data_IF_527311119274
#
_entry.id   IF_527311119274
#
_cell.length_a   1.000
_cell.length_b   1.000
_cell.length_c   1.000
_cell.angle_alpha   90.00
_cell.angle_beta   90.00
_cell.angle_gamma   90.00
#
_symmetry.space_group_name_H-M   'P 1'
#
loop_
_entity.id
_entity.type
_entity.pdbx_description
1 polymer ?
#
# COMPACT_ATOMS: atom_id res chain seq x y z
N UNK A 1 12.07 6.64 -6.31
CA UNK A 1 11.53 6.53 -5.06
C UNK A 1 9.68 6.41 -5.20
N UNK A 2 8.85 5.24 -5.28
CA UNK A 2 7.11 5.37 -5.68
C UNK A 2 6.73 6.42 -4.45
N UNK A 3 6.08 7.29 -5.04
CA UNK A 3 5.09 7.67 -3.84
C UNK A 3 4.04 7.14 -3.86
N UNK A 4 3.30 6.30 -2.47
CA UNK A 4 2.40 5.90 -2.32
C UNK A 4 1.33 6.78 -1.66
N UNK A 5 0.23 7.16 -2.16
CA UNK A 5 -0.65 7.90 -1.94
C UNK A 5 -2.13 7.20 -1.64
N UNK A 6 -3.20 7.65 -0.25
CA UNK A 6 -4.19 6.71 -0.14
C UNK A 6 -5.36 6.63 -0.95
N UNK A 7 -6.08 6.12 -1.75
CA UNK A 7 -7.62 6.34 -2.57
C UNK A 7 -8.38 7.42 -1.48
N UNK A 8 -8.62 7.71 -0.40
CA UNK A 8 -9.52 8.66 0.21
C UNK A 8 -8.54 10.33 -0.14
N UNK A 9 -7.54 10.14 -0.48
CA UNK A 9 -6.73 11.73 -0.75
C UNK A 9 -6.75 11.57 -2.66
N UNK A 10 -6.50 11.03 -2.64
CA UNK A 10 -6.49 10.91 -4.77
C UNK A 10 -8.28 11.28 -4.47
N UNK A 11 -8.87 10.56 -3.90
CA UNK A 11 -10.33 11.03 -4.46
C UNK A 11 -10.72 12.48 -3.83
N UNK A 12 -10.15 13.07 -2.97
CA UNK A 12 -10.47 14.06 -2.44
C UNK A 12 -9.99 15.14 -3.15
N UNK A 13 -8.83 14.73 -3.84
CA UNK A 13 -8.05 16.16 -5.47
C UNK A 13 -9.06 15.78 -6.17
N UNK A 14 -9.18 14.86 -6.79
CA UNK A 14 -10.00 14.30 -7.81
C UNK A 14 -11.37 15.19 -7.51
N UNK A 15 -12.02 14.75 -7.09
CA UNK A 15 -13.51 15.28 -6.39
C UNK A 15 -13.03 17.08 -6.94
N UNK A 16 -12.18 17.98 -5.77
CA UNK A 16 -11.61 19.29 -5.70
C UNK A 16 -11.62 19.86 -7.12
N UNK A 17 -10.95 18.88 -8.29
CA UNK A 17 -10.40 19.96 -9.49
C UNK A 17 -11.98 19.24 -10.41
N UNK A 18 -12.55 17.81 -10.40
CA UNK A 18 -14.10 17.71 -10.97
C UNK A 18 -15.33 18.71 -10.56
N UNK A 19 -15.72 18.26 -9.18
CA UNK A 19 -16.40 19.32 -8.32
C UNK A 19 -16.43 20.79 -8.19
N UNK A 20 -15.50 21.02 -7.46
CA UNK A 20 -14.94 22.24 -7.19
C UNK A 20 -14.42 23.11 -8.19
N UNK A 21 -14.05 22.48 -9.66
CA UNK A 21 -13.90 22.99 -10.26
C UNK A 21 -12.61 24.36 -9.93
N UNK A 22 -11.53 23.48 -9.07
CA UNK A 22 -9.93 23.68 -8.53
C UNK A 22 -9.37 23.71 -9.87
N UNK A 23 -8.01 24.72 -9.77
CA UNK A 23 -6.86 24.83 -11.06
C UNK A 23 -6.24 23.49 -10.58
N UNK A 24 -6.25 22.14 -11.29
CA UNK A 24 -5.06 21.42 -11.50
C UNK A 24 -3.41 21.58 -11.24
N UNK A 25 -3.46 22.91 -12.19
CA UNK A 25 -1.89 23.10 -11.94
C UNK A 25 -1.66 23.54 -10.35
N UNK A 26 -2.75 24.30 -10.03
CA UNK A 26 -2.55 24.81 -8.50
C UNK A 26 -2.40 24.25 -7.16
N UNK A 27 -3.58 23.21 -7.89
CA UNK A 27 -3.80 21.99 -6.96
C UNK A 27 -2.43 21.11 -6.66
N UNK A 28 -2.17 20.31 -7.74
CA UNK A 28 -0.77 19.69 -7.64
C UNK A 28 0.43 20.53 -7.23
N UNK A 29 0.81 22.02 -7.38
CA UNK A 29 1.54 22.62 -6.30
C UNK A 29 1.23 22.47 -4.81
N UNK A 30 -0.01 23.10 -4.67
CA UNK A 30 -0.48 22.87 -3.09
C UNK A 30 -0.32 21.79 -2.53
N UNK A 31 -0.40 20.66 -3.23
CA UNK A 31 -0.63 19.40 -2.66
C UNK A 31 0.98 18.77 -2.68
N UNK A 32 1.93 19.18 -3.25
CA UNK A 32 3.36 18.78 -3.78
C UNK A 32 3.24 17.22 -4.65
N UNK A 33 1.91 17.05 -5.51
CA UNK A 33 1.79 16.04 -6.21
C UNK A 33 2.49 16.36 -8.02
N UNK A 34 2.83 15.55 -8.29
CA UNK A 34 3.38 15.74 -9.75
C UNK A 34 1.75 15.87 -10.74
N UNK A 35 2.30 17.19 -10.98
CA UNK A 35 0.87 17.21 -12.67
C UNK A 35 0.50 16.06 -12.98
N UNK A 36 0.85 15.28 -13.86
CA UNK A 36 0.57 13.96 -14.68
C UNK A 36 -0.03 12.94 -13.93
N UNK A 37 0.58 12.62 -12.23
CA UNK A 37 0.33 12.19 -11.26
C UNK A 37 -1.49 12.67 -11.21
N UNK A 38 -1.70 13.60 -10.89
CA UNK A 38 -3.03 14.33 -10.73
C UNK A 38 -3.68 14.24 -11.94
N UNK A 39 -3.31 14.40 -13.35
CA UNK A 39 -4.87 14.17 -14.35
C UNK A 39 -4.65 12.72 -14.18
N UNK A 40 -3.96 11.79 -14.17
CA UNK A 40 -4.45 10.78 -14.25
C UNK A 40 -5.58 10.30 -12.47
N UNK A 41 -5.34 10.75 -12.49
CA UNK A 41 -6.59 10.69 -11.07
C UNK A 41 -7.80 10.99 -10.89
N UNK A 42 -8.14 12.48 -11.89
CA UNK A 42 -9.16 12.97 -12.20
C UNK A 42 -9.46 12.44 -13.54
N UNK A 43 -8.77 11.47 -14.19
CA UNK A 43 -9.46 10.96 -15.39
C UNK A 43 -9.85 9.72 -14.89
N UNK A 44 -9.42 8.93 -13.99
CA UNK A 44 -10.05 7.37 -13.26
C UNK A 44 -10.93 8.03 -12.73
N UNK A 45 -11.35 9.41 -11.52
CA UNK A 45 -12.78 10.02 -11.20
C UNK A 45 -13.88 10.29 -11.54
N UNK A 46 -13.54 11.00 -13.23
CA UNK A 46 -14.23 11.38 -14.44
C UNK A 46 -14.84 9.91 -14.74
N UNK A 47 -14.48 9.09 -15.24
CA UNK A 47 -14.82 7.65 -15.42
C UNK A 47 -15.90 6.86 -14.62
N UNK A 48 -15.20 7.30 -13.03
CA UNK A 48 -16.37 6.23 -12.31
C UNK A 48 -15.74 7.01 -10.74
N UNK A 49 -16.97 7.92 -10.28
CA UNK A 49 -16.67 8.31 -9.09
C UNK A 49 -16.75 7.71 -8.10
N UNK A 50 -17.32 6.31 -7.77
CA UNK A 50 -16.23 5.42 -7.14
C UNK A 50 -15.37 4.65 -7.04
N UNK A 51 -14.26 4.87 -8.43
CA UNK A 51 -13.09 4.02 -8.11
C UNK A 51 -12.29 4.11 -6.87
N UNK A 52 -12.34 5.10 -6.65
CA UNK A 52 -11.74 5.19 -5.37
C UNK A 52 -12.42 5.06 -4.20
N UNK A 53 -13.34 4.26 -4.05
CA UNK A 53 -14.18 3.58 -3.03
C UNK A 53 -13.18 2.69 -2.39
N UNK A 54 -12.82 2.00 -3.13
CA UNK A 54 -12.07 0.45 -3.07
C UNK A 54 -11.22 1.14 -1.61
N UNK A 55 -11.00 0.04 -0.52
CA UNK A 55 -9.93 -0.14 0.45
C UNK A 55 -8.74 -0.09 -0.39
N UNK A 56 -8.33 0.55 0.08
CA UNK A 56 -6.20 0.49 -0.37
C UNK A 56 -5.68 -0.40 0.29
N UNK A 57 -4.30 -0.84 -0.26
CA UNK A 57 -3.25 -1.71 0.62
C UNK A 57 -2.48 -0.51 1.42
N UNK A 58 -3.16 1.06 1.25
CA UNK A 58 -2.39 2.16 2.03
C UNK A 58 -2.89 2.04 3.86
N UNK A 59 -4.33 1.83 3.89
CA UNK A 59 -4.88 2.18 4.61
C UNK A 59 -4.87 0.68 5.71
N UNK A 60 -4.87 -0.38 4.56
CA UNK A 60 -4.26 -1.89 5.53
C UNK A 60 -2.85 -1.83 6.51
N UNK A 61 -2.11 -1.54 5.59
CA UNK A 61 -0.65 -1.25 6.27
C UNK A 61 -0.55 -0.50 7.35
N UNK A 62 -0.66 1.18 6.84
CA UNK A 62 -1.00 1.91 8.28
C UNK A 62 -2.00 1.23 9.61
N UNK A 63 -3.35 0.85 9.21
CA UNK A 63 -3.91 -0.02 10.29
C UNK A 63 -2.60 -0.97 10.95
N UNK A 64 -2.62 -1.87 10.30
CA UNK A 64 -1.63 -2.75 10.81
C UNK A 64 0.06 -2.32 11.72
N UNK A 65 0.07 -1.37 11.47
CA UNK A 65 1.45 -0.56 11.84
C UNK A 65 1.02 -0.46 13.15
N UNK A 66 -0.15 0.21 13.46
CA UNK A 66 -0.67 1.12 14.54
C UNK A 66 -1.09 0.42 15.79
N UNK A 67 -0.94 -1.08 14.93
CA UNK A 67 -0.69 -1.95 16.10
C UNK A 67 0.53 -2.11 17.16
N UNK A 68 1.32 -1.72 16.46
CA UNK A 68 2.73 -1.85 17.14
C UNK A 68 3.15 -0.77 18.26
N UNK A 69 2.68 0.55 18.16
CA UNK A 69 2.59 1.35 18.44
C UNK A 69 2.36 1.41 20.25
N UNK A 70 1.42 0.61 20.21
CA UNK A 70 1.21 0.45 21.69
C UNK A 70 1.82 -0.78 22.50
N UNK A 71 2.84 -1.46 21.80
CA UNK A 71 3.66 -2.33 22.23
C UNK A 71 4.57 -1.94 23.09
N UNK A 72 5.17 -2.46 24.48
CA UNK A 72 6.66 -2.06 24.96
C UNK A 72 7.42 -2.97 24.13
N UNK A 73 8.91 -2.59 24.33
CA UNK A 73 10.05 -3.38 23.44
C UNK A 73 10.20 -4.90 23.72
N UNK A 74 9.62 -5.35 24.56
CA UNK A 74 10.00 -6.92 24.92
C UNK A 74 8.61 -7.78 24.91
N UNK A 75 7.50 -7.11 24.30
CA UNK A 75 6.38 -7.26 23.76
C UNK A 75 6.51 -7.03 21.99
N UNK A 76 7.01 -6.56 21.44
CA UNK A 76 7.76 -6.19 20.40
C UNK A 76 8.65 -7.19 19.83
N UNK A 77 9.81 -7.55 20.63
CA UNK A 77 10.73 -9.00 20.07
C UNK A 77 9.45 -10.14 20.27
N UNK A 78 8.29 -10.06 21.17
CA UNK A 78 7.48 -11.20 21.58
C UNK A 78 6.95 -11.52 19.79
N UNK A 79 6.39 -10.63 19.64
CA UNK A 79 5.97 -10.65 18.02
C UNK A 79 6.64 -10.87 17.21
N UNK A 80 8.03 -9.98 17.23
CA UNK A 80 8.69 -10.31 15.91
C UNK A 80 8.95 -11.78 15.78
N UNK A 81 9.78 -12.57 16.95
CA UNK A 81 9.62 -14.46 17.50
C UNK A 81 8.78 -15.19 16.70
N UNK A 82 7.44 -14.76 17.55
CA UNK A 82 6.58 -15.14 16.60
C UNK A 82 5.71 -15.30 15.51
N UNK A 83 6.37 -14.30 14.65
CA UNK A 83 6.32 -14.07 13.55
C UNK A 83 7.21 -14.76 12.55
N UNK A 84 8.32 -15.11 12.69
CA UNK A 84 9.60 -15.47 12.51
C UNK A 84 9.01 -17.20 12.57
N UNK A 85 8.86 -17.38 13.61
CA UNK A 85 8.39 -19.12 13.74
C UNK A 85 7.28 -19.42 12.67
N UNK A 86 6.37 -18.66 12.85
CA UNK A 86 5.17 -18.40 11.48
C UNK A 86 5.75 -18.89 10.17
N UNK A 87 6.42 -17.75 9.40
CA UNK A 87 6.85 -17.92 8.14
C UNK A 87 8.07 -18.96 8.78
N UNK A 88 8.73 -19.69 9.42
CA UNK A 88 9.76 -21.09 8.76
C UNK A 88 8.34 -22.41 9.08
N UNK A 89 7.50 -22.17 9.61
CA UNK A 89 6.16 -23.12 9.75
C UNK A 89 5.97 -23.20 7.70
N UNK A 90 5.17 -22.16 7.60
CA UNK A 90 4.48 -22.01 6.21
C UNK A 90 5.94 -22.23 5.44
N UNK A 91 7.16 -21.78 5.21
CA UNK A 91 8.06 -22.22 4.45
C UNK A 91 8.26 -23.56 4.33
N UNK A 92 8.10 -23.97 5.73
CA UNK A 92 7.83 -25.72 5.83
C UNK A 92 6.79 -26.20 4.71
N UNK A 93 5.65 -26.31 5.32
CA UNK A 93 4.46 -26.35 4.22
C UNK A 93 4.86 -25.77 2.48
N UNK A 94 5.62 -25.25 2.17
CA UNK A 94 5.88 -25.19 0.59
C UNK A 94 6.72 -26.04 0.19
N UNK A 95 7.59 -26.19 0.85
CA UNK A 95 8.76 -27.34 0.48
C UNK A 95 7.98 -28.75 0.56
N UNK A 96 7.37 -29.12 1.86
CA UNK A 96 6.26 -30.29 1.84
C UNK A 96 5.25 -30.40 0.70
N UNK A 97 5.11 -29.36 -0.50
CA UNK A 97 4.57 -29.21 -1.33
C UNK A 97 5.13 -28.99 -2.75
N UNK A 98 6.24 -29.51 -2.80
CA UNK A 98 7.17 -28.80 -3.63
C UNK A 98 7.35 -27.36 -4.17
N UNK A 99 7.25 -26.48 -3.78
CA UNK A 99 7.21 -25.22 -4.08
C UNK A 99 8.30 -24.42 -3.07
N UNK A 100 9.36 -23.96 -3.69
CA UNK A 100 10.99 -23.63 -3.22
C UNK A 100 10.66 -21.78 -3.01
N UNK A 101 10.66 -21.36 -2.04
CA UNK A 101 10.43 -20.10 -1.44
C UNK A 101 12.07 -19.59 -1.82
N UNK A 102 12.27 -18.88 -2.45
CA UNK A 102 13.62 -17.90 -2.10
C UNK A 102 13.84 -16.90 -1.69
N UNK A 103 14.88 -16.27 -0.44
CA UNK A 103 14.59 -14.60 -0.39
C UNK A 103 15.35 -14.05 -1.57
N UNK A 104 14.38 -12.97 -2.24
CA UNK A 104 14.87 -12.02 -3.05
C UNK A 104 15.86 -10.85 -2.20
N UNK A 105 17.45 -11.33 -2.75
CA UNK A 105 17.94 -10.03 -2.17
C UNK A 105 17.72 -8.74 -2.46
N UNK A 106 16.78 -7.98 -3.30
CA UNK A 106 16.69 -6.69 -3.53
C UNK A 106 14.62 -6.78 -3.66
N UNK A 107 14.34 -7.30 -2.63
CA UNK A 107 12.50 -6.76 -2.19
C UNK A 107 11.73 -7.49 -3.32
N UNK A 108 12.04 -8.16 -4.34
CA UNK A 108 11.15 -8.72 -5.41
C UNK A 108 10.80 -10.62 -4.95
N UNK A 109 10.35 -10.87 -4.32
CA UNK A 109 10.15 -12.36 -3.73
C UNK A 109 9.73 -12.85 -5.42
N UNK A 110 10.18 -13.89 -5.64
CA UNK A 110 9.87 -14.92 -6.88
C UNK A 110 9.28 -16.30 -6.41
N UNK A 111 8.23 -16.28 -6.85
CA UNK A 111 7.65 -18.37 -6.51
C UNK A 111 8.06 -18.59 -8.16
N UNK A 112 8.69 -19.65 -7.87
CA UNK A 112 9.44 -20.97 -8.66
C UNK A 112 8.54 -22.15 -8.83
N UNK A 113 7.44 -21.98 -9.43
CA UNK A 113 6.76 -23.27 -9.83
C UNK A 113 7.54 -24.44 -10.89
N UNK A 114 7.82 -25.50 -10.18
CA UNK A 114 8.55 -26.64 -11.02
C UNK A 114 7.49 -27.58 -11.74
#
# INVERSE_FOLDING_TARGET
>A
MSRSYSNVFRKRLASMVVDGHASTIRTAEKYNVPIKTLENWITAYRKDPKYYNRCDNYNYRYVQAHKYDQLNKKELIHECKVRDSHIEYLISLLLANGIHYTEGKDGQDKILDV
#
